data_IF_313756016694
#
_entry.id   IF_313756016694
#
_cell.length_a   1.000
_cell.length_b   1.000
_cell.length_c   1.000
_cell.angle_alpha   90.00
_cell.angle_beta   90.00
_cell.angle_gamma   90.00
#
_symmetry.space_group_name_H-M   'P 1'
#
loop_
_entity.id
_entity.type
_entity.pdbx_description
1 polymer ?
#
# COMPACT_ATOMS: atom_id res chain seq x y z
N UNK A 1 38.06 24.79 -4.81
CA UNK A 1 37.89 23.97 -5.90
C UNK A 1 37.66 22.82 -5.62
N UNK A 2 35.87 22.58 -5.25
CA UNK A 2 34.47 22.17 -5.88
C UNK A 2 34.68 20.83 -6.01
N UNK A 3 33.67 19.90 -5.98
CA UNK A 3 33.06 18.90 -6.67
C UNK A 3 33.32 17.51 -5.43
N UNK A 4 32.94 17.34 -4.70
CA UNK A 4 31.28 16.43 -4.97
C UNK A 4 31.16 15.18 -5.57
N UNK A 5 31.26 14.20 -4.97
CA UNK A 5 30.74 13.26 -5.27
C UNK A 5 30.34 12.07 -3.87
N UNK A 6 28.73 12.41 -4.61
CA UNK A 6 27.51 11.80 -3.97
C UNK A 6 27.74 10.84 -3.16
N UNK A 7 27.55 10.84 -2.29
CA UNK A 7 26.77 9.72 -0.89
C UNK A 7 25.57 8.74 -1.80
N UNK A 8 26.47 7.79 -2.08
CA UNK A 8 25.65 6.84 -2.41
C UNK A 8 24.21 6.19 -1.40
N UNK A 9 23.20 7.08 -1.04
CA UNK A 9 21.89 6.82 -0.43
C UNK A 9 21.81 5.35 -0.04
N UNK A 10 21.85 5.17 1.12
CA UNK A 10 21.17 3.46 1.83
C UNK A 10 20.21 3.00 0.90
N UNK A 11 20.47 2.04 0.09
CA UNK A 11 19.82 0.98 -0.44
C UNK A 11 18.46 0.36 0.84
N UNK A 12 17.73 1.45 0.95
CA UNK A 12 16.70 0.22 1.92
C UNK A 12 16.33 -1.10 1.48
N UNK A 13 17.45 -2.35 1.82
CA UNK A 13 17.04 -3.72 1.69
C UNK A 13 15.69 -3.94 1.99
N UNK A 14 15.05 -3.89 1.01
CA UNK A 14 13.61 -4.32 0.81
C UNK A 14 13.59 -5.52 2.28
N UNK A 15 12.99 -4.57 3.42
CA UNK A 15 13.02 -5.73 4.95
C UNK A 15 11.84 -6.64 4.46
N UNK A 16 12.42 -7.89 4.45
CA UNK A 16 11.78 -9.79 4.61
C UNK A 16 10.74 -9.43 4.31
N UNK A 17 10.33 -8.98 5.54
CA UNK A 17 8.46 -8.98 5.26
C UNK A 17 7.94 -8.81 4.16
N UNK A 18 8.05 -8.10 2.60
CA UNK A 18 7.53 -7.76 1.94
C UNK A 18 7.37 -9.33 1.17
N UNK A 19 8.74 -9.93 1.08
CA UNK A 19 8.63 -11.26 0.93
C UNK A 19 7.80 -12.26 1.54
N UNK A 20 7.91 -12.57 2.63
CA UNK A 20 6.85 -12.75 3.77
C UNK A 20 5.46 -12.81 3.16
N UNK A 21 5.32 -11.58 3.21
CA UNK A 21 4.20 -11.63 2.38
C UNK A 21 3.56 -12.16 1.59
N UNK A 22 4.63 -11.62 0.67
CA UNK A 22 4.49 -12.37 -0.96
C UNK A 22 3.65 -14.02 -0.85
N UNK A 23 4.86 -14.76 0.05
CA UNK A 23 5.27 -15.75 0.36
C UNK A 23 3.91 -16.92 1.03
N UNK A 24 3.35 -15.85 1.63
CA UNK A 24 2.16 -16.13 2.87
C UNK A 24 0.89 -16.35 1.98
N UNK A 25 0.57 -15.22 1.29
CA UNK A 25 -0.11 -15.18 -0.27
C UNK A 25 0.04 -16.28 -1.12
N UNK A 26 0.96 -16.51 -1.48
CA UNK A 26 1.34 -17.62 -2.46
C UNK A 26 0.93 -19.08 -1.42
N UNK A 27 0.90 -19.24 -0.24
CA UNK A 27 0.59 -20.34 0.98
C UNK A 27 -0.90 -20.48 0.51
N UNK A 28 -1.52 -19.61 0.89
CA UNK A 28 -3.01 -19.28 0.86
C UNK A 28 -3.76 -20.00 -0.49
N UNK A 29 -3.21 -19.38 -1.79
CA UNK A 29 -3.75 -19.57 -3.10
C UNK A 29 -3.19 -21.02 -3.31
N UNK A 30 -2.32 -21.84 -3.08
CA UNK A 30 -2.15 -23.15 -3.75
C UNK A 30 -2.81 -23.94 -3.11
N UNK A 31 -4.11 -24.19 -2.05
CA UNK A 31 -5.25 -25.34 -1.95
C UNK A 31 -6.18 -24.67 -3.16
N UNK A 32 -6.62 -23.12 -3.44
CA UNK A 32 -7.19 -22.08 -4.23
C UNK A 32 -7.07 -22.98 -5.60
N UNK A 33 -5.81 -22.67 -6.09
CA UNK A 33 -5.28 -22.96 -7.63
C UNK A 33 -5.04 -24.26 -7.76
N UNK A 34 -5.34 -25.46 -6.66
CA UNK A 34 -5.58 -26.67 -6.87
C UNK A 34 -7.04 -27.00 -6.88
N UNK A 35 -8.36 -26.23 -6.27
CA UNK A 35 -9.47 -26.67 -6.59
C UNK A 35 -9.67 -26.11 -7.97
N UNK A 36 -9.08 -24.98 -8.39
CA UNK A 36 -9.40 -24.46 -9.54
C UNK A 36 -8.92 -25.53 -10.73
N UNK A 37 -8.33 -26.22 -10.75
CA UNK A 37 -7.36 -26.77 -11.49
C UNK A 37 -8.18 -28.40 -11.90
N UNK A 38 -8.45 -28.65 -10.79
CA UNK A 38 -9.95 -29.99 -10.42
C UNK A 38 -11.02 -29.60 -11.04
N UNK A 39 -11.30 -28.02 -10.74
CA UNK A 39 -12.86 -27.97 -11.62
C UNK A 39 -12.79 -27.84 -13.19
N UNK A 40 -11.22 -27.59 -13.69
CA UNK A 40 -11.37 -26.81 -14.70
C UNK A 40 -10.49 -28.24 -15.66
N UNK A 41 -9.66 -29.20 -15.39
CA UNK A 41 -9.92 -30.22 -15.70
C UNK A 41 -11.36 -31.22 -15.94
N UNK A 42 -12.38 -30.93 -15.12
CA UNK A 42 -13.66 -31.35 -15.08
C UNK A 42 -14.75 -31.02 -15.98
N UNK A 43 -14.42 -29.43 -16.25
CA UNK A 43 -15.51 -28.80 -17.56
C UNK A 43 -14.36 -27.68 -18.22
N UNK A 44 -15.06 -28.08 -19.20
CA UNK A 44 -13.98 -27.50 -20.57
C UNK A 44 -14.27 -26.18 -20.65
N UNK A 45 -15.53 -25.70 -20.56
CA UNK A 45 -16.00 -24.59 -20.32
C UNK A 45 -15.56 -23.75 -19.55
N UNK A 46 -15.47 -23.87 -18.24
CA UNK A 46 -14.30 -23.23 -17.76
C UNK A 46 -13.19 -23.51 -17.51
N UNK A 47 -12.33 -24.26 -18.26
CA UNK A 47 -11.08 -24.41 -18.35
C UNK A 47 -10.79 -23.28 -19.50
N UNK A 48 -11.72 -23.20 -20.63
CA UNK A 48 -11.29 -22.26 -22.24
C UNK A 48 -11.88 -20.61 -21.55
N UNK A 49 -12.82 -20.30 -20.93
CA UNK A 49 -13.06 -18.98 -20.76
C UNK A 49 -12.45 -18.47 -19.14
N UNK A 50 -12.08 -19.26 -18.74
CA UNK A 50 -11.61 -18.62 -17.27
C UNK A 50 -10.10 -19.05 -17.13
N UNK A 51 -9.67 -19.77 -16.93
CA UNK A 51 -8.25 -20.79 -17.12
C UNK A 51 -6.97 -20.33 -17.93
N UNK A 52 -7.74 -20.75 -19.31
CA UNK A 52 -6.35 -20.94 -20.42
C UNK A 52 -6.96 -19.26 -21.00
N UNK A 53 -7.55 -18.08 -20.80
CA UNK A 53 -6.84 -16.88 -21.30
C UNK A 53 -5.95 -16.12 -20.73
N UNK A 54 -5.83 -15.72 -19.48
CA UNK A 54 -4.76 -15.48 -18.66
C UNK A 54 -3.23 -16.36 -18.92
N UNK A 55 -3.40 -17.58 -19.69
CA UNK A 55 -2.53 -18.30 -19.87
C UNK A 55 -1.79 -17.70 -20.90
N UNK A 56 -2.51 -17.87 -22.21
CA UNK A 56 -2.59 -17.42 -23.21
C UNK A 56 -2.14 -16.05 -23.84
N UNK A 57 -2.93 -14.84 -22.80
CA UNK A 57 -2.15 -13.32 -22.13
C UNK A 57 -0.93 -13.34 -21.94
N UNK A 58 -0.50 -14.07 -21.01
CA UNK A 58 1.08 -14.28 -20.76
C UNK A 58 2.26 -14.46 -21.67
N UNK A 59 1.82 -15.97 -22.52
CA UNK A 59 2.32 -15.76 -23.78
C UNK A 59 2.39 -14.38 -25.13
N UNK A 60 1.13 -14.05 -24.99
CA UNK A 60 1.24 -12.85 -25.73
C UNK A 60 1.80 -11.96 -25.38
N UNK A 61 1.89 -11.17 -24.15
CA UNK A 61 2.85 -9.95 -23.39
C UNK A 61 4.70 -10.72 -23.79
N UNK A 62 4.60 -12.05 -23.48
CA UNK A 62 6.35 -12.25 -23.65
C UNK A 62 6.47 -12.55 -25.20
N UNK A 63 5.61 -12.86 -26.17
CA UNK A 63 5.54 -12.89 -27.34
C UNK A 63 6.15 -11.44 -27.89
N UNK A 64 4.70 -10.17 -27.66
CA UNK A 64 4.80 -9.09 -28.13
C UNK A 64 5.44 -7.89 -27.59
N UNK A 65 6.16 -7.80 -25.98
CA UNK A 65 6.15 -6.70 -25.74
C UNK A 65 7.55 -7.21 -24.77
N UNK A 66 7.79 -8.49 -24.17
CA UNK A 66 8.92 -8.56 -23.18
C UNK A 66 10.05 -8.47 -24.28
N UNK A 67 10.03 -9.83 -25.34
CA UNK A 67 11.27 -9.99 -26.62
C UNK A 67 11.34 -8.76 -27.51
N UNK A 68 10.44 -8.46 -28.05
CA UNK A 68 11.05 -7.31 -28.87
C UNK A 68 11.57 -5.94 -28.36
N UNK A 69 10.95 -5.79 -26.96
CA UNK A 69 11.73 -4.86 -26.16
C UNK A 69 13.27 -4.84 -25.68
N UNK A 70 13.35 -6.33 -24.99
CA UNK A 70 14.68 -6.78 -24.65
C UNK A 70 15.69 -6.85 -26.31
N UNK A 71 15.22 -7.02 -27.16
CA UNK A 71 16.27 -7.38 -28.45
C UNK A 71 16.46 -5.99 -28.92
N UNK A 72 15.91 -4.83 -28.87
CA UNK A 72 15.96 -3.34 -29.11
C UNK A 72 16.74 -2.87 -27.84
N UNK A 73 16.81 -3.27 -27.00
CA UNK A 73 17.78 -2.52 -26.03
C UNK A 73 19.36 -3.61 -26.04
N UNK A 74 19.15 -5.35 -26.89
CA UNK A 74 20.22 -5.91 -26.46
C UNK A 74 20.26 -6.37 -28.13
N UNK A 75 21.56 -6.00 -28.97
CA UNK A 75 21.53 -6.22 -30.03
C UNK A 75 22.08 -7.69 -30.27
N UNK A 76 21.32 -8.35 -30.38
CA UNK A 76 21.08 -10.00 -30.57
C UNK A 76 20.14 -10.34 -31.33
N UNK A 77 20.71 -10.52 -32.16
CA UNK A 77 19.32 -11.17 -33.31
C UNK A 77 19.10 -12.98 -32.95
N UNK A 78 18.78 -13.49 -31.86
CA UNK A 78 18.44 -14.43 -31.61
C UNK A 78 16.55 -14.76 -30.94
N UNK A 79 15.89 -14.93 -31.76
CA UNK A 79 14.75 -14.67 -31.41
C UNK A 79 14.81 -16.31 -30.26
N UNK A 80 14.73 -16.05 -29.27
CA UNK A 80 14.27 -16.86 -28.33
C UNK A 80 13.02 -17.63 -28.62
N UNK A 81 13.06 -18.91 -29.26
CA UNK A 81 11.74 -19.38 -29.27
C UNK A 81 10.63 -19.53 -28.49
N UNK A 82 9.56 -18.98 -28.55
CA UNK A 82 8.45 -19.07 -27.41
C UNK A 82 8.43 -20.04 -27.51
N UNK A 83 8.79 -21.40 -26.29
CA UNK A 83 8.45 -22.61 -26.07
C UNK A 83 7.30 -22.92 -25.42
N UNK A 84 6.11 -23.35 -26.56
CA UNK A 84 5.03 -23.06 -26.62
C UNK A 84 4.93 -24.29 -24.97
N UNK A 85 3.67 -23.52 -24.21
CA UNK A 85 3.63 -24.19 -22.56
C UNK A 85 2.86 -25.45 -23.14
N UNK A 86 3.42 -26.98 -22.66
CA UNK A 86 2.27 -28.08 -22.68
C UNK A 86 1.02 -27.84 -22.39
N UNK A 87 -0.10 -27.81 -22.40
CA UNK A 87 -1.41 -27.71 -22.16
C UNK A 87 -2.01 -28.09 -20.59
N UNK A 88 -1.00 -29.00 -20.05
CA UNK A 88 -0.92 -29.33 -18.49
C UNK A 88 -0.18 -27.90 -17.77
N UNK A 89 1.08 -27.19 -18.16
CA UNK A 89 1.82 -25.91 -17.56
C UNK A 89 0.45 -24.57 -18.04
N UNK A 90 -0.13 -24.72 -19.16
CA UNK A 90 -0.78 -23.27 -18.78
C UNK A 90 -1.89 -23.85 -18.30
N UNK A 91 -2.62 -25.20 -17.68
CA UNK A 91 -3.16 -25.19 -16.93
C UNK A 91 -2.93 -24.63 -15.43
N UNK A 92 -2.01 -25.50 -15.18
CA UNK A 92 -1.17 -24.89 -13.90
C UNK A 92 -1.03 -23.73 -13.57
N UNK A 93 -0.40 -23.09 -14.64
CA UNK A 93 -0.37 -21.33 -14.61
C UNK A 93 -1.01 -20.64 -14.24
N UNK A 94 -2.76 -20.99 -15.10
CA UNK A 94 -3.76 -20.20 -15.49
C UNK A 94 -4.47 -20.11 -13.83
N UNK A 95 -4.29 -21.49 -13.47
CA UNK A 95 -5.17 -21.66 -12.29
C UNK A 95 -4.69 -20.80 -10.93
N UNK A 96 -3.10 -20.75 -10.87
CA UNK A 96 -2.64 -20.21 -10.30
C UNK A 96 -3.11 -18.71 -10.16
N UNK A 97 -2.79 -18.12 -11.43
CA UNK A 97 -2.92 -16.69 -11.62
C UNK A 97 -4.15 -16.27 -11.33
N UNK A 98 -5.30 -16.69 -11.48
CA UNK A 98 -6.52 -17.25 -10.81
C UNK A 98 -6.94 -16.92 -9.62
N UNK A 99 -6.74 -18.14 -9.00
CA UNK A 99 -6.33 -18.09 -7.41
C UNK A 99 -5.94 -16.67 -6.72
N UNK A 100 -4.61 -16.45 -7.55
CA UNK A 100 -3.83 -15.05 -6.72
C UNK A 100 -4.72 -13.51 -7.31
N UNK A 101 -5.58 -13.58 -8.52
CA UNK A 101 -6.28 -12.76 -9.03
C UNK A 101 -7.64 -12.46 -8.04
N UNK A 102 -8.29 -13.75 -7.85
CA UNK A 102 -9.29 -13.45 -7.00
C UNK A 102 -8.93 -13.26 -5.30
N UNK A 103 -7.72 -13.36 -4.76
CA UNK A 103 -7.44 -13.12 -3.68
C UNK A 103 -6.82 -11.14 -3.26
N UNK A 104 -6.69 -10.87 -4.74
CA UNK A 104 -6.41 -9.71 -5.28
C UNK A 104 -7.20 -8.66 -4.99
N UNK A 105 -8.47 -9.39 -5.59
CA UNK A 105 -9.86 -8.36 -5.91
C UNK A 105 -10.20 -8.71 -4.61
N UNK A 106 -10.29 -9.50 -4.11
CA UNK A 106 -11.24 -9.52 -2.51
C UNK A 106 -10.45 -8.67 -1.90
N UNK A 107 -8.97 -8.42 -1.43
CA UNK A 107 -8.48 -7.25 -0.35
C UNK A 107 -8.29 -6.36 -1.24
N UNK A 108 -8.72 -5.94 -2.49
CA UNK A 108 -8.74 -4.59 -3.14
C UNK A 108 -10.29 -3.93 -2.75
N UNK A 109 -10.91 -5.02 -3.06
CA UNK A 109 -12.64 -4.59 -2.48
C UNK A 109 -12.47 -4.11 -1.09
N UNK A 110 -12.35 -5.32 -0.20
CA UNK A 110 -12.28 -4.37 1.22
C UNK A 110 -11.50 -2.86 1.06
N UNK A 111 -10.41 -2.84 0.36
CA UNK A 111 -9.81 -1.88 0.76
C UNK A 111 -10.06 -0.74 0.35
N UNK A 112 -10.74 -0.21 -0.83
CA UNK A 112 -11.69 0.27 -1.48
C UNK A 112 -12.91 0.49 -0.46
N UNK A 113 -13.94 -0.35 -0.07
CA UNK A 113 -14.72 -0.42 0.47
C UNK A 113 -14.36 1.14 1.96
N UNK A 114 -13.15 0.30 2.21
CA UNK A 114 -12.95 0.81 3.90
C UNK A 114 -12.73 2.24 2.77
N UNK A 115 -11.57 2.66 1.67
CA UNK A 115 -11.27 4.02 1.63
C UNK A 115 -12.93 4.89 1.62
N UNK A 116 -13.58 4.19 0.92
CA UNK A 116 -15.20 4.95 0.54
C UNK A 116 -15.55 5.25 1.52
N UNK A 117 -15.89 4.40 3.07
CA UNK A 117 -16.27 4.61 4.22
C UNK A 117 -15.62 4.82 5.29
N UNK A 118 -14.07 5.17 4.54
CA UNK A 118 -13.10 5.67 6.22
C UNK A 118 -13.01 7.89 6.29
N UNK A 119 -14.21 8.11 5.74
CA UNK A 119 -14.39 9.61 6.52
C UNK A 119 -15.42 9.17 7.46
N UNK A 120 -14.80 8.49 8.66
CA UNK A 120 -15.42 8.09 9.88
C UNK A 120 -14.16 8.56 10.58
N UNK A 121 -14.22 9.57 11.34
CA UNK A 121 -13.26 10.69 11.88
C UNK A 121 -12.36 9.41 12.68
N UNK A 122 -10.85 9.17 12.30
CA UNK A 122 -9.79 8.71 12.99
C UNK A 122 -9.92 8.89 14.43
N UNK A 123 -9.76 7.73 15.66
CA UNK A 123 -9.44 7.53 16.71
C UNK A 123 -8.54 9.15 16.66
N UNK A 124 -7.51 9.07 16.02
CA UNK A 124 -6.53 10.22 15.95
C UNK A 124 -7.04 11.54 15.99
N UNK A 125 -8.14 11.72 15.08
CA UNK A 125 -8.78 13.23 15.14
C UNK A 125 -9.62 13.36 16.20
N UNK A 126 -10.14 12.57 16.67
CA UNK A 126 -11.06 13.06 18.07
C UNK A 126 -9.55 13.02 19.35
N UNK A 127 -8.60 12.29 19.20
CA UNK A 127 -7.47 12.64 20.06
C UNK A 127 -6.65 14.04 19.95
N UNK A 128 -6.93 14.43 18.64
CA UNK A 128 -6.35 15.71 17.87
C UNK A 128 -7.26 16.77 18.12
N UNK A 129 -8.58 16.73 18.40
CA UNK A 129 -9.50 17.33 18.51
C UNK A 129 -9.62 17.56 20.26
N UNK A 130 -9.52 16.67 21.22
CA UNK A 130 -9.44 16.92 22.54
C UNK A 130 -8.43 17.43 22.81
N UNK A 131 -6.91 17.53 22.18
CA UNK A 131 -5.80 18.39 22.39
C UNK A 131 -5.70 19.54 22.65
N UNK A 132 -6.67 20.50 21.18
CA UNK A 132 -7.02 21.19 20.98
C UNK A 132 -7.76 22.15 22.09
N UNK A 133 -9.02 21.31 22.40
CA UNK A 133 -9.78 21.68 23.09
C UNK A 133 -8.90 22.17 24.68
N UNK A 134 -8.15 21.56 25.01
CA UNK A 134 -7.19 21.90 26.29
C UNK A 134 -6.15 23.08 26.22
N UNK A 135 -5.76 22.94 24.87
CA UNK A 135 -4.64 24.20 24.59
C UNK A 135 -5.52 25.11 24.71
N UNK A 136 -7.26 25.63 23.93
CA UNK A 136 -7.75 26.69 24.13
C UNK A 136 -8.20 26.88 25.21
N UNK A 137 -8.40 25.98 26.35
CA UNK A 137 -8.59 26.57 27.45
C UNK A 137 -7.77 26.98 28.29
N UNK A 138 -6.49 26.42 28.14
CA UNK A 138 -5.20 26.63 29.05
C UNK A 138 -4.78 28.35 28.76
N UNK A 139 -5.32 28.61 27.38
CA UNK A 139 -4.81 29.61 26.92
C UNK A 139 -5.62 31.00 27.27
N UNK A 140 -6.81 30.63 27.92
CA UNK A 140 -8.09 31.75 28.28
C UNK A 140 -7.31 31.41 29.91
N UNK A 141 -7.23 30.57 30.32
CA UNK A 141 -6.70 30.53 31.83
C UNK A 141 -5.32 31.24 32.24
N UNK A 142 -4.82 31.18 30.75
CA UNK A 142 -3.53 32.45 30.87
C UNK A 142 -4.00 33.85 30.76
N UNK A 143 -4.81 33.98 29.93
CA UNK A 143 -4.82 35.45 30.03
C UNK A 143 -5.34 35.90 31.22
N UNK A 144 -6.56 35.02 31.53
CA UNK A 144 -7.59 35.54 33.20
C UNK A 144 -6.49 35.92 33.91
N UNK A 145 -5.57 34.85 34.26
CA UNK A 145 -4.24 34.70 35.17
C UNK A 145 -3.44 36.32 35.35
N UNK A 146 -2.98 36.50 33.56
CA UNK A 146 -2.32 38.23 33.66
C UNK A 146 -3.40 39.40 34.22
N UNK A 147 -4.36 39.70 33.86
CA UNK A 147 -5.25 40.28 34.29
C UNK A 147 -5.66 40.51 35.97
N UNK A 148 -5.63 39.21 36.25
CA UNK A 148 -5.90 39.33 37.89
C UNK A 148 -4.13 39.81 38.12
N UNK A 149 -3.21 39.26 38.00
CA UNK A 149 -1.74 40.14 38.06
C UNK A 149 -1.62 41.30 37.88
N UNK A 150 -1.79 41.96 36.80
CA UNK A 150 -2.01 43.53 36.58
C UNK A 150 -2.85 44.31 37.78
N UNK A 151 -4.01 43.97 37.78
CA UNK A 151 -4.94 44.37 38.70
C UNK A 151 -4.46 44.02 40.59
N UNK A 152 -3.79 43.55 40.64
CA UNK A 152 -2.90 43.03 42.05
C UNK A 152 -1.31 43.93 41.79
N UNK A 153 -0.96 44.68 41.13
CA UNK A 153 0.02 45.35 40.71
C UNK A 153 -0.69 46.69 41.11
N UNK A 154 -2.14 46.98 40.42
CA UNK A 154 -1.90 48.44 40.76
C UNK A 154 -2.70 48.41 42.13
N UNK A 155 -3.18 48.16 42.92
CA UNK A 155 -3.81 47.89 44.69
C UNK A 155 -2.66 48.10 45.00
N UNK A 156 -1.45 47.19 44.95
CA UNK A 156 0.11 47.78 45.49
C UNK A 156 0.15 49.11 45.66
N UNK A 157 0.41 49.81 44.08
CA UNK A 157 0.79 50.97 43.60
C UNK A 157 -0.27 51.55 44.75
N UNK A 158 -1.73 51.33 44.41
CA UNK A 158 -2.78 52.56 45.55
C UNK A 158 -2.35 52.58 46.78
N UNK A 159 -2.01 51.23 47.56
CA UNK A 159 -1.71 51.23 48.77
C UNK A 159 -0.78 51.64 49.18
N UNK A 160 0.81 52.19 48.39
CA UNK A 160 1.88 52.72 48.86
C UNK A 160 1.70 54.00 48.60
N UNK A 161 0.83 54.66 47.70
CA UNK A 161 0.46 55.84 47.40
C UNK A 161 -1.21 56.45 48.84
N UNK A 162 -1.19 55.54 49.37
CA UNK A 162 -2.48 55.98 50.38
C UNK A 162 -1.78 55.89 51.49
N UNK A 163 -0.57 55.32 51.93
CA UNK A 163 -0.02 55.14 53.64
C UNK A 163 1.81 56.05 53.23
N UNK A 164 1.91 56.98 52.16
CA UNK A 164 2.44 57.90 52.27
C UNK A 164 2.25 59.38 52.41
#
# INVERSE_FOLDING_TARGET
MAGGSSSYSSSSQPFPLSRLLFTFVQRIAAPISTRIRVRAEASRAFKEYLVLPPARTYHFYEAKIKYPVIMLFKNKNTSPGVKGMSEKAELDLGSRLLAEGILILLASGFALRESLTGKKESPEDDYIKYLRDIRERLEEIKLHSGEISRLSDDLQSMAKLTNS
#
